data_IF_543041135353
#
_entry.id   IF_543041135353
#
_cell.length_a   1.000
_cell.length_b   1.000
_cell.length_c   1.000
_cell.angle_alpha   90.00
_cell.angle_beta   90.00
_cell.angle_gamma   90.00
#
_symmetry.space_group_name_H-M   'P 1'
#
loop_
_entity.id
_entity.type
_entity.pdbx_description
1 polymer ?
#
# COMPACT_ATOMS: atom_id res chain seq x y z
N UNK A 1 24.22 20.95 22.49
CA UNK A 1 23.39 20.20 21.49
C UNK A 1 23.04 18.86 21.75
N UNK A 2 21.91 18.40 21.10
CA UNK A 2 22.13 17.43 21.66
C UNK A 2 22.56 16.25 20.33
N UNK A 3 23.62 15.42 20.74
CA UNK A 3 24.41 14.40 19.75
C UNK A 3 22.81 13.47 19.32
N UNK A 4 22.17 13.74 18.15
CA UNK A 4 21.06 12.35 18.09
C UNK A 4 22.08 11.84 16.78
N UNK A 5 22.06 10.35 17.31
CA UNK A 5 22.41 9.12 16.36
C UNK A 5 21.29 8.17 15.34
N UNK A 6 21.00 8.74 14.11
CA UNK A 6 19.83 8.29 13.52
C UNK A 6 20.02 6.39 13.74
N UNK A 7 19.32 6.08 13.74
CA UNK A 7 18.53 4.68 13.54
C UNK A 7 17.44 4.40 12.20
N UNK A 8 17.87 3.44 11.26
CA UNK A 8 16.80 2.07 11.19
C UNK A 8 15.91 1.40 11.46
N UNK A 9 15.04 1.66 12.18
CA UNK A 9 14.40 0.88 12.83
C UNK A 9 13.03 0.16 12.37
N UNK A 10 13.32 -0.89 11.93
CA UNK A 10 11.96 -1.40 11.39
C UNK A 10 10.64 -1.16 12.21
N UNK A 11 9.28 -1.10 11.94
CA UNK A 11 8.12 -0.69 12.52
C UNK A 11 7.97 -2.17 13.49
N UNK A 12 8.10 -3.23 13.17
CA UNK A 12 8.32 -4.44 14.04
C UNK A 12 9.07 -4.41 15.86
N UNK A 13 9.98 -3.88 15.09
CA UNK A 13 11.28 -4.06 16.06
C UNK A 13 11.11 -2.52 17.19
N UNK A 14 10.20 -1.29 16.87
CA UNK A 14 9.77 -0.10 17.36
C UNK A 14 9.91 -0.52 19.05
N UNK A 15 9.37 -1.65 19.64
CA UNK A 15 9.21 -1.66 21.34
C UNK A 15 10.59 -2.34 21.44
N UNK A 16 11.62 -2.87 21.09
CA UNK A 16 12.36 -3.32 21.42
C UNK A 16 13.31 -2.35 21.22
N UNK A 17 13.78 -1.35 20.37
CA UNK A 17 14.19 -0.02 20.50
C UNK A 17 13.99 0.66 21.67
N UNK A 18 12.97 0.89 21.47
CA UNK A 18 12.07 1.97 22.68
C UNK A 18 13.22 1.62 23.99
N UNK A 19 13.02 0.46 24.32
CA UNK A 19 13.22 -0.37 25.06
C UNK A 19 14.94 -0.43 25.66
N UNK A 20 15.38 -0.21 24.92
CA UNK A 20 17.23 -0.54 24.54
C UNK A 20 17.91 1.18 24.62
N UNK A 21 16.50 2.25 24.86
CA UNK A 21 16.63 3.90 24.88
C UNK A 21 17.10 4.21 23.53
N UNK A 22 16.21 3.63 22.67
CA UNK A 22 16.32 4.62 21.41
C UNK A 22 14.58 5.80 21.77
N UNK A 23 14.80 7.10 20.80
CA UNK A 23 13.85 8.03 21.10
C UNK A 23 13.86 7.86 19.64
N UNK A 24 11.97 8.14 19.58
CA UNK A 24 11.71 9.02 18.36
C UNK A 24 11.41 10.16 18.12
N UNK A 25 11.57 10.89 16.81
CA UNK A 25 11.81 12.28 16.67
C UNK A 25 10.62 12.75 15.67
N UNK A 26 9.49 13.51 15.64
CA UNK A 26 8.70 13.38 15.39
C UNK A 26 8.47 14.38 13.76
N UNK A 27 9.49 15.45 14.45
CA UNK A 27 9.95 15.91 12.67
C UNK A 27 10.61 15.43 11.67
N UNK A 28 11.64 14.55 12.40
CA UNK A 28 12.46 13.81 11.44
C UNK A 28 11.54 12.42 10.90
N UNK A 29 10.76 12.01 11.21
CA UNK A 29 10.07 11.02 11.62
C UNK A 29 10.71 9.71 11.31
N UNK A 30 11.98 9.55 12.50
CA UNK A 30 13.05 8.45 12.96
C UNK A 30 13.68 8.53 14.23
N UNK A 31 13.99 7.00 14.12
CA UNK A 31 14.13 7.08 15.61
C UNK A 31 15.92 7.37 16.00
N UNK A 32 16.13 8.17 17.14
CA UNK A 32 17.73 8.14 17.59
C UNK A 32 18.08 7.70 18.57
N UNK A 33 19.56 7.02 18.97
CA UNK A 33 19.89 7.17 20.22
C UNK A 33 20.11 8.66 20.46
N UNK A 34 19.98 8.42 22.01
CA UNK A 34 20.00 10.14 22.52
C UNK A 34 21.56 10.39 22.65
N UNK A 35 22.41 9.41 23.04
CA UNK A 35 23.72 9.67 23.36
C UNK A 35 24.57 7.91 22.74
N UNK A 36 26.11 8.41 22.60
CA UNK A 36 27.00 7.50 22.10
C UNK A 36 26.93 6.81 23.21
N UNK A 37 27.75 5.32 22.98
CA UNK A 37 27.96 4.54 23.23
C UNK A 37 26.80 3.23 23.73
N UNK A 38 25.47 3.66 23.10
CA UNK A 38 25.02 2.64 23.50
C UNK A 38 24.85 0.83 22.50
N UNK A 39 25.23 0.34 22.91
CA UNK A 39 25.84 -1.14 22.03
C UNK A 39 24.36 -1.81 22.23
N UNK A 40 23.19 -1.52 23.02
CA UNK A 40 22.00 -2.36 22.60
C UNK A 40 21.22 -1.89 21.54
N UNK A 41 21.81 -0.62 20.76
CA UNK A 41 21.22 0.05 19.73
C UNK A 41 21.83 -0.06 18.33
N UNK A 42 22.88 -1.17 18.09
CA UNK A 42 23.96 -1.06 17.14
C UNK A 42 23.07 -1.79 16.08
N UNK A 43 22.07 -3.20 16.67
CA UNK A 43 21.39 -3.65 15.31
C UNK A 43 20.48 -2.95 14.41
N UNK A 44 19.90 -1.58 14.83
CA UNK A 44 19.59 -0.75 14.28
C UNK A 44 20.51 0.63 13.92
N UNK A 45 21.42 0.43 13.82
CA UNK A 45 22.46 1.70 13.12
C UNK A 45 21.75 2.07 11.96
N UNK A 46 22.18 3.42 11.98
CA UNK A 46 21.69 3.69 9.99
C UNK A 46 22.56 2.98 9.11
N UNK A 47 22.08 2.86 8.36
CA UNK A 47 23.06 2.41 6.89
C UNK A 47 22.75 4.14 6.19
N UNK A 48 24.00 4.23 5.11
CA UNK A 48 23.80 5.47 4.29
C UNK A 48 22.40 5.32 3.79
N UNK A 49 22.28 6.63 3.35
CA UNK A 49 20.81 7.30 3.06
C UNK A 49 20.65 6.47 1.28
N UNK A 50 19.95 6.41 1.28
CA UNK A 50 19.64 6.04 -0.56
C UNK A 50 19.17 7.43 -1.12
N UNK A 51 19.43 7.18 -2.19
CA UNK A 51 19.83 8.43 -3.08
C UNK A 51 18.20 9.02 -3.27
N UNK A 52 17.91 10.03 -3.42
CA UNK A 52 16.56 10.87 -3.84
C UNK A 52 15.88 10.27 -5.31
N UNK A 53 17.29 9.95 -6.07
CA UNK A 53 17.13 9.90 -7.58
C UNK A 53 17.49 8.13 -7.63
N UNK A 54 16.94 7.44 -7.64
CA UNK A 54 17.47 5.56 -7.96
C UNK A 54 18.35 5.78 -9.47
N UNK A 55 18.97 4.55 -9.25
CA UNK A 55 19.92 4.59 -11.18
C UNK A 55 18.88 3.92 -12.07
N UNK A 56 18.44 4.70 -13.16
CA UNK A 56 17.77 4.03 -14.05
C UNK A 56 16.09 4.36 -13.57
N UNK A 57 15.52 4.98 -12.13
CA UNK A 57 14.52 5.84 -12.13
C UNK A 57 14.01 6.53 -13.35
N UNK A 58 12.79 6.33 -13.92
CA UNK A 58 11.93 7.51 -14.83
C UNK A 58 10.95 8.32 -13.84
N UNK A 59 11.20 9.26 -13.54
CA UNK A 59 10.67 10.08 -12.34
C UNK A 59 9.04 10.47 -13.72
N UNK A 60 9.18 10.40 -14.67
CA UNK A 60 7.72 11.13 -15.56
C UNK A 60 7.38 9.59 -15.78
N UNK A 61 7.49 8.80 -15.69
CA UNK A 61 6.82 7.43 -15.59
C UNK A 61 5.59 7.12 -14.53
N UNK A 62 4.73 7.01 -14.65
CA UNK A 62 2.88 6.82 -14.15
C UNK A 62 2.90 8.69 -13.22
N UNK A 63 2.81 9.75 -13.97
CA UNK A 63 2.96 10.82 -13.73
C UNK A 63 1.36 11.01 -13.37
N UNK A 64 0.61 11.65 -12.31
CA UNK A 64 -0.43 11.97 -12.43
C UNK A 64 -1.68 10.92 -10.94
N UNK A 65 -2.58 10.83 -11.59
CA UNK A 65 -3.70 9.68 -10.81
C UNK A 65 -4.26 9.06 -11.98
N UNK A 66 -4.17 7.50 -11.72
CA UNK A 66 -5.01 6.49 -12.91
C UNK A 66 -5.03 5.22 -12.57
N UNK A 67 -5.98 4.02 -12.72
CA UNK A 67 -5.94 3.02 -12.21
C UNK A 67 -4.82 2.39 -12.96
N UNK A 68 -3.89 1.51 -11.98
CA UNK A 68 -2.60 0.81 -12.64
C UNK A 68 -2.60 -0.49 -11.85
N UNK A 69 -3.06 -1.37 -12.29
CA UNK A 69 -3.33 -2.57 -12.45
C UNK A 69 -2.43 -3.69 -12.26
N UNK A 70 -1.62 -4.31 -10.95
CA UNK A 70 -0.48 -5.27 -11.07
C UNK A 70 -1.10 -6.36 -11.64
N UNK A 71 -0.75 -7.26 -12.54
CA UNK A 71 -1.08 -8.38 -12.73
C UNK A 71 -1.35 -9.38 -12.11
N UNK A 72 -2.15 -10.26 -11.96
CA UNK A 72 -2.21 -11.40 -10.40
C UNK A 72 -1.49 -12.22 -10.52
N UNK A 73 -0.56 -12.86 -11.56
CA UNK A 73 0.87 -13.45 -11.29
C UNK A 73 1.26 -12.83 -10.60
N UNK A 74 1.52 -11.59 -10.60
CA UNK A 74 2.73 -10.67 -9.73
C UNK A 74 2.28 -10.24 -8.23
N UNK A 75 1.24 -10.31 -7.63
CA UNK A 75 0.49 -10.03 -6.80
C UNK A 75 1.35 -10.71 -5.29
N UNK A 76 1.17 -10.39 -4.41
CA UNK A 76 2.11 -10.25 -3.48
C UNK A 76 3.83 -10.05 -3.56
N UNK A 77 4.29 -9.35 -4.49
CA UNK A 77 5.72 -9.07 -4.92
C UNK A 77 5.78 -7.41 -5.23
N UNK A 78 5.46 -6.95 -3.89
CA UNK A 78 5.78 -5.60 -4.34
C UNK A 78 6.87 -5.58 -3.58
N UNK A 79 8.08 -4.33 -3.73
CA UNK A 79 9.01 -3.82 -3.05
C UNK A 79 9.09 -4.20 -1.50
N UNK A 80 8.38 -3.89 -0.83
CA UNK A 80 8.44 -4.56 0.52
C UNK A 80 8.39 -5.61 0.78
N UNK A 81 8.02 -6.66 -0.04
CA UNK A 81 7.85 -8.17 0.64
C UNK A 81 9.50 -8.56 -0.11
N UNK A 82 9.95 -8.04 -1.20
CA UNK A 82 11.23 -8.42 -1.79
C UNK A 82 12.73 -7.45 -1.39
N UNK A 83 12.78 -6.54 0.01
CA UNK A 83 13.54 -6.16 0.86
C UNK A 83 13.46 -6.05 2.31
N UNK A 84 15.02 -5.96 2.65
CA UNK A 84 14.78 -6.30 4.04
C UNK A 84 14.31 -5.16 4.67
N UNK A 85 13.49 -5.08 6.37
CA UNK A 85 12.91 -4.22 6.71
C UNK A 85 12.96 -3.19 6.93
N UNK A 86 14.60 -3.20 7.23
CA UNK A 86 15.74 -2.21 7.30
C UNK A 86 15.57 -1.38 6.16
N UNK A 87 15.68 -1.88 5.01
CA UNK A 87 16.23 -1.00 3.68
C UNK A 87 14.48 -0.42 3.29
N UNK A 88 12.91 -1.28 3.54
CA UNK A 88 11.98 -0.91 3.58
C UNK A 88 11.92 0.28 4.16
N UNK A 89 12.61 0.53 5.77
CA UNK A 89 12.25 1.89 6.25
C UNK A 89 13.07 2.59 5.80
N UNK A 90 14.49 2.79 5.38
CA UNK A 90 15.30 3.34 4.11
C UNK A 90 14.68 4.05 3.27
N UNK A 91 14.07 3.49 2.07
CA UNK A 91 13.10 3.56 1.18
C UNK A 91 12.21 4.34 1.16
N UNK A 92 10.94 3.82 2.42
CA UNK A 92 9.67 4.30 2.59
C UNK A 92 10.03 6.20 3.15
N UNK A 93 11.21 6.82 3.97
CA UNK A 93 11.52 7.83 4.14
C UNK A 93 12.20 8.73 3.14
N UNK A 94 13.15 7.96 2.61
CA UNK A 94 13.75 8.77 0.92
C UNK A 94 12.18 9.24 0.50
N UNK A 95 11.12 8.37 -0.09
CA UNK A 95 9.89 8.53 -1.06
C UNK A 95 9.17 9.61 -0.68
N UNK A 96 8.96 9.67 1.00
CA UNK A 96 7.93 10.55 1.50
C UNK A 96 9.21 11.84 1.54
N UNK A 97 10.06 12.17 2.15
CA UNK A 97 10.75 13.11 1.82
C UNK A 97 11.26 14.09 0.76
N UNK A 98 11.32 12.88 -0.46
CA UNK A 98 11.43 13.49 -1.49
C UNK A 98 9.76 14.37 -2.13
N UNK A 99 9.33 13.70 -2.02
CA UNK A 99 8.22 14.02 -2.59
C UNK A 99 7.40 15.15 -1.26
N UNK A 100 8.22 15.55 -0.75
CA UNK A 100 8.11 17.05 0.24
C UNK A 100 6.53 16.82 1.34
N UNK A 101 6.27 15.36 1.67
CA UNK A 101 5.40 14.78 2.45
C UNK A 101 4.09 15.47 2.51
N UNK A 102 3.78 15.31 0.46
CA UNK A 102 2.86 15.33 0.04
C UNK A 102 3.07 14.29 -0.97
N UNK A 103 1.61 13.58 -1.32
CA UNK A 103 1.09 13.33 -2.70
C UNK A 103 1.85 13.23 -3.91
N UNK A 104 2.49 12.65 -4.83
CA UNK A 104 2.75 13.20 -5.82
C UNK A 104 2.01 13.06 -7.01
N UNK A 105 0.53 12.89 -6.75
CA UNK A 105 -0.32 12.39 -7.66
C UNK A 105 -1.36 13.95 -7.50
N UNK A 106 -1.96 14.25 -6.33
CA UNK A 106 -2.95 14.89 -6.10
C UNK A 106 -2.48 16.40 -4.91
N UNK A 107 -1.23 16.12 -4.64
CA UNK A 107 -0.43 17.46 -3.83
C UNK A 107 -1.17 17.19 -1.81
N UNK A 108 -2.18 16.22 -1.71
CA UNK A 108 -2.37 16.43 -0.47
C UNK A 108 -1.21 15.70 0.72
N UNK A 109 -1.53 16.79 1.73
CA UNK A 109 -0.51 16.33 2.95
C UNK A 109 -1.40 15.03 3.56
N UNK A 110 -0.62 14.29 4.44
CA UNK A 110 -1.10 13.95 5.52
C UNK A 110 -2.15 14.24 6.42
N UNK A 111 -3.15 13.62 6.88
CA UNK A 111 -3.59 14.01 7.49
C UNK A 111 -4.79 12.30 8.63
N UNK A 112 -4.39 12.97 9.76
CA UNK A 112 -4.93 11.51 10.65
C UNK A 112 -6.43 11.75 10.80
N UNK A 113 -6.90 12.75 11.11
CA UNK A 113 -7.87 12.40 11.77
C UNK A 113 -8.99 12.31 10.25
N UNK A 114 -8.65 12.72 8.93
CA UNK A 114 -9.37 12.26 8.10
C UNK A 114 -8.55 10.94 7.35
N UNK A 115 -7.78 10.25 8.03
CA UNK A 115 -7.35 9.02 8.18
C UNK A 115 -6.94 8.79 6.91
N UNK A 116 -5.85 9.76 6.44
CA UNK A 116 -5.01 9.71 5.29
C UNK A 116 -3.53 10.07 5.84
N UNK A 117 -2.81 9.01 4.83
CA UNK A 117 -1.47 8.43 5.04
C UNK A 117 -0.78 8.63 3.60
N UNK A 118 0.60 8.65 3.58
CA UNK A 118 1.45 8.60 2.32
C UNK A 118 1.90 7.68 2.44
N UNK A 119 1.85 6.57 0.97
CA UNK A 119 2.02 5.68 0.94
C UNK A 119 2.98 5.19 -0.27
N UNK A 120 4.24 4.69 -0.04
CA UNK A 120 5.26 4.39 -1.19
C UNK A 120 4.21 3.29 -1.90
N UNK A 121 4.64 3.57 -3.45
CA UNK A 121 3.72 2.43 -4.40
C UNK A 121 4.82 2.32 -5.70
N UNK A 122 4.70 1.32 -6.39
CA UNK A 122 5.65 0.93 -7.38
C UNK A 122 5.39 1.49 -9.36
N UNK A 123 6.16 1.81 -9.74
CA UNK A 123 5.31 1.90 -10.96
C UNK A 123 6.32 0.80 -11.86
N UNK A 124 5.66 0.19 -12.34
CA UNK A 124 6.25 -0.97 -13.32
C UNK A 124 6.15 -0.73 -14.65
N UNK A 125 7.09 -1.18 -15.81
CA UNK A 125 7.67 -1.71 -16.89
C UNK A 125 7.21 -2.96 -17.17
N UNK A 126 6.34 -3.36 -18.63
CA UNK A 126 6.48 -4.65 -19.08
C UNK A 126 6.72 -4.43 -19.92
N UNK A 127 7.94 -5.86 -20.10
CA UNK A 127 8.34 -6.60 -21.60
C UNK A 127 8.08 -7.57 -21.87
N UNK A 128 7.02 -7.50 -22.61
CA UNK A 128 5.96 -8.60 -23.70
C UNK A 128 7.02 -9.79 -24.08
N UNK A 129 8.20 -9.24 -24.68
CA UNK A 129 9.36 -10.03 -25.54
C UNK A 129 9.51 -10.99 -24.24
N UNK A 130 10.49 -10.15 -23.41
CA UNK A 130 11.28 -11.01 -22.68
C UNK A 130 10.52 -11.42 -21.41
N UNK A 131 9.50 -11.09 -21.19
CA UNK A 131 8.58 -11.72 -19.75
C UNK A 131 9.03 -10.81 -18.45
N UNK A 132 9.89 -9.90 -18.65
CA UNK A 132 10.10 -9.02 -17.26
C UNK A 132 9.26 -8.27 -17.06
N UNK A 133 9.09 -7.90 -15.69
CA UNK A 133 8.81 -6.90 -15.12
C UNK A 133 9.37 -6.12 -14.58
N UNK A 134 9.85 -4.68 -14.48
CA UNK A 134 10.98 -4.05 -14.14
C UNK A 134 10.34 -3.06 -13.48
N UNK A 135 10.76 -2.67 -12.41
CA UNK A 135 10.84 -1.53 -11.46
C UNK A 135 11.32 -0.23 -12.20
N UNK A 136 10.22 0.43 -11.96
CA UNK A 136 11.04 2.07 -13.12
C UNK A 136 10.24 2.91 -12.06
N UNK A 137 9.91 3.09 -11.51
CA UNK A 137 9.62 4.37 -10.36
C UNK A 137 9.21 3.86 -8.62
N UNK A 138 9.67 4.49 -7.89
CA UNK A 138 8.94 4.49 -6.54
C UNK A 138 7.59 5.80 -6.37
N UNK A 139 6.66 5.85 -6.25
CA UNK A 139 6.26 7.23 -6.11
C UNK A 139 5.36 7.17 -4.95
N UNK A 140 5.27 8.58 -4.00
CA UNK A 140 4.68 8.79 -2.83
C UNK A 140 3.13 9.00 -3.59
N UNK A 141 1.70 8.60 -2.93
CA UNK A 141 0.43 8.40 -2.84
C UNK A 141 -0.09 8.43 -1.60
N UNK A 142 -0.98 9.19 -1.58
CA UNK A 142 -2.35 9.28 -0.19
C UNK A 142 -3.38 8.10 -0.38
N UNK A 143 -3.38 8.27 0.79
CA UNK A 143 -4.60 6.37 0.32
C UNK A 143 -5.61 6.84 -0.36
N UNK A 144 -5.97 8.37 -0.89
CA UNK A 144 -6.91 8.12 -1.42
C UNK A 144 -6.74 7.23 -3.21
N UNK A 145 -5.52 7.94 -3.68
CA UNK A 145 -5.13 8.56 -4.67
C UNK A 145 -4.10 6.48 -4.84
N UNK A 146 -3.69 5.94 -3.42
CA UNK A 146 -3.63 4.96 -3.58
C UNK A 146 -4.27 3.98 -4.07
N UNK A 147 -5.31 3.74 -3.55
CA UNK A 147 -7.07 3.11 -3.34
C UNK A 147 -7.17 3.17 -4.92
N UNK A 148 -7.34 4.42 -5.70
CA UNK A 148 -7.76 4.82 -7.21
C UNK A 148 -6.69 3.71 -7.69
N UNK A 149 -5.47 3.55 -7.44
CA UNK A 149 -4.27 2.97 -8.00
C UNK A 149 -4.76 1.46 -7.89
N UNK A 150 -5.36 1.03 -7.33
CA UNK A 150 -5.51 -0.44 -6.53
C UNK A 150 -6.86 -0.45 -6.65
N UNK A 151 -6.93 -0.25 -8.12
CA UNK A 151 -8.87 -0.03 -8.50
C UNK A 151 -9.56 -1.26 -7.96
N UNK A 152 -9.43 -2.40 -8.60
CA UNK A 152 -9.37 -3.54 -8.69
C UNK A 152 -9.85 -4.36 -6.85
N UNK A 153 -8.59 -3.77 -6.32
CA UNK A 153 -8.93 -4.28 -4.65
C UNK A 153 -10.25 -3.15 -4.18
N UNK A 154 -9.81 -2.08 -4.33
CA UNK A 154 -10.86 -1.29 -3.72
C UNK A 154 -12.15 -1.71 -4.45
N UNK A 155 -12.46 -2.52 -5.25
CA UNK A 155 -13.84 -3.22 -5.63
C UNK A 155 -14.26 -4.27 -4.71
N UNK A 156 -13.19 -5.22 -4.66
CA UNK A 156 -13.47 -6.00 -3.32
C UNK A 156 -13.84 -5.65 -2.16
N UNK A 157 -13.34 -4.78 -1.62
CA UNK A 157 -13.49 -4.00 -0.92
C UNK A 157 -14.81 -2.76 -0.46
N UNK A 158 -15.65 -2.88 -1.24
CA UNK A 158 -16.56 -2.11 -1.08
C UNK A 158 -16.21 -0.44 -1.25
N UNK A 159 -15.04 0.03 -1.51
CA UNK A 159 -14.38 1.30 -1.88
C UNK A 159 -14.90 2.05 -3.12
N UNK A 160 -15.26 1.16 -4.32
CA UNK A 160 -15.37 1.62 -5.61
C UNK A 160 -15.95 2.97 -5.79
N UNK A 161 -16.95 3.22 -5.40
CA UNK A 161 -18.04 4.53 -5.33
C UNK A 161 -16.70 5.63 -5.12
N UNK A 162 -16.13 5.74 -3.43
CA UNK A 162 -15.01 6.57 -3.04
C UNK A 162 -13.99 6.70 -3.93
N UNK A 163 -13.32 5.38 -4.83
CA UNK A 163 -11.75 5.59 -5.62
C UNK A 163 -12.56 6.28 -7.07
N UNK A 164 -14.03 5.77 -7.70
CA UNK A 164 -14.39 6.46 -9.08
C UNK A 164 -14.54 8.18 -8.67
N UNK A 165 -14.97 8.72 -7.53
CA UNK A 165 -15.23 10.05 -7.40
C UNK A 165 -13.84 10.86 -7.57
N UNK A 166 -13.06 9.80 -6.84
CA UNK A 166 -11.60 10.71 -6.39
C UNK A 166 -11.02 10.89 -7.37
N UNK A 167 -10.75 9.54 -8.56
CA UNK A 167 -10.14 9.61 -9.74
C UNK A 167 -10.84 10.54 -10.53
N UNK A 168 -12.17 11.24 -10.84
CA UNK A 168 -12.20 12.12 -11.26
C UNK A 168 -12.32 13.33 -10.69
N UNK A 169 -12.38 13.76 -9.29
CA UNK A 169 -11.70 15.10 -8.82
C UNK A 169 -10.26 15.35 -8.99
N UNK A 170 -9.76 14.13 -9.31
CA UNK A 170 -7.95 14.50 -9.30
C UNK A 170 -7.42 14.63 -10.56
N UNK A 171 -8.30 14.15 -11.57
CA UNK A 171 -7.89 13.94 -13.16
C UNK A 171 -8.56 14.85 -13.87
N UNK A 172 -10.05 15.35 -13.41
CA UNK A 172 -10.71 16.08 -14.51
C UNK A 172 -11.52 15.43 -15.63
N UNK A 173 -11.46 13.97 -15.48
CA UNK A 173 -11.74 13.22 -16.27
C UNK A 173 -13.28 12.93 -16.09
N UNK A 174 -14.14 13.12 -17.29
CA UNK A 174 -15.66 13.06 -17.03
C UNK A 174 -16.20 11.50 -16.46
N UNK A 175 -17.53 11.35 -16.77
CA UNK A 175 -17.77 10.24 -15.47
C UNK A 175 -17.44 9.42 -16.81
N UNK A 176 -17.35 9.19 -18.17
CA UNK A 176 -17.29 8.62 -19.23
C UNK A 176 -16.03 8.11 -19.78
N UNK A 177 -15.25 9.02 -19.49
CA UNK A 177 -13.41 9.03 -19.79
C UNK A 177 -13.35 8.31 -18.55
N UNK A 178 -13.49 8.59 -17.29
CA UNK A 178 -13.03 7.78 -16.22
C UNK A 178 -13.58 6.43 -16.25
N UNK A 179 -14.67 5.79 -16.41
CA UNK A 179 -15.19 4.54 -16.92
C UNK A 179 -14.27 3.94 -17.73
N UNK A 180 -14.29 4.42 -19.27
CA UNK A 180 -13.80 3.84 -20.62
C UNK A 180 -11.94 3.79 -19.68
N UNK A 181 -11.15 4.49 -19.01
CA UNK A 181 -10.33 4.51 -18.36
C UNK A 181 -9.89 3.22 -17.59
N UNK A 182 -10.89 3.02 -16.69
CA UNK A 182 -10.63 1.61 -15.31
C UNK A 182 -10.94 0.58 -16.38
N UNK A 183 -11.77 0.52 -17.81
CA UNK A 183 -12.24 -0.61 -18.49
C UNK A 183 -11.36 -0.88 -19.43
N UNK A 184 -10.18 0.26 -19.83
CA UNK A 184 -8.98 -0.14 -19.93
C UNK A 184 -8.10 -0.46 -19.60
N UNK A 185 -8.22 -0.32 -18.44
CA UNK A 185 -6.51 -0.96 -17.06
C UNK A 185 -7.13 -2.26 -16.93
N UNK A 186 -8.65 -2.70 -16.89
CA UNK A 186 -8.88 -3.93 -16.23
C UNK A 186 -8.83 -5.15 -17.75
N UNK A 187 -8.49 -4.24 -19.10
CA UNK A 187 -8.05 -5.00 -19.92
C UNK A 187 -6.67 -5.81 -20.47
N UNK A 188 -6.15 -3.94 -20.10
CA UNK A 188 -4.62 -4.65 -19.83
C UNK A 188 -4.11 -5.48 -18.59
N UNK A 189 -4.89 -5.67 -17.74
CA UNK A 189 -4.30 -6.29 -16.57
C UNK A 189 -4.66 -7.87 -16.70
N UNK A 190 -6.16 -7.61 -17.65
CA UNK A 190 -6.44 -9.52 -17.85
C UNK A 190 -5.32 -10.02 -19.24
N UNK A 191 -4.97 -9.13 -19.95
CA UNK A 191 -4.07 -9.46 -21.13
C UNK A 191 -2.48 -9.98 -20.21
N UNK A 192 -1.97 -9.22 -19.39
CA UNK A 192 -1.05 -9.54 -18.48
C UNK A 192 -1.04 -10.46 -17.31
N UNK A 193 -2.55 -10.74 -17.12
CA UNK A 193 -2.32 -11.85 -16.01
C UNK A 193 -2.13 -13.24 -16.89
N UNK A 194 -2.19 -13.35 -18.00
CA UNK A 194 -2.14 -14.34 -18.45
C UNK A 194 -0.75 -15.19 -18.45
N UNK A 195 -0.13 -14.35 -17.92
CA UNK A 195 1.51 -14.37 -18.32
C UNK A 195 2.12 -14.73 -16.65
N UNK A 196 3.20 -15.17 -16.79
CA UNK A 196 4.03 -15.01 -15.57
C UNK A 196 5.08 -14.28 -16.00
N UNK A 197 5.86 -13.78 -15.09
CA UNK A 197 6.90 -12.40 -15.39
C UNK A 197 7.84 -12.46 -14.13
N UNK A 198 8.96 -12.54 -15.05
CA UNK A 198 10.23 -12.36 -13.83
C UNK A 198 10.30 -10.68 -13.57
N UNK A 199 10.99 -10.86 -12.06
CA UNK A 199 11.39 -9.37 -11.48
C UNK A 199 12.47 -8.81 -11.95
N UNK A 200 12.27 -7.79 -11.93
CA UNK A 200 13.74 -7.03 -11.78
C UNK A 200 14.17 -5.53 -11.01
N UNK A 201 14.43 -5.80 -10.16
CA UNK A 201 14.52 -4.97 -8.93
C UNK A 201 16.25 -4.09 -8.95
N UNK A 202 16.91 -4.56 -9.90
CA UNK A 202 18.10 -3.77 -10.09
C UNK A 202 18.29 -2.40 -9.76
N UNK A 203 17.53 -1.86 -10.17
CA UNK A 203 17.32 0.07 -9.71
C UNK A 203 17.57 -0.27 -8.28
N UNK A 204 17.10 -1.20 -7.19
CA UNK A 204 17.03 -0.99 -5.89
C UNK A 204 18.47 -1.12 -5.26
N UNK A 205 19.19 -2.39 -6.04
CA UNK A 205 20.49 -2.85 -5.75
C UNK A 205 21.76 -2.11 -5.62
N UNK A 206 21.08 -1.35 -7.15
CA UNK A 206 22.70 -0.32 -7.27
C UNK A 206 22.23 1.14 -6.99
N UNK A 207 21.12 1.23 -6.06
CA UNK A 207 20.83 2.09 -5.07
C UNK A 207 21.51 1.43 -3.70
N UNK A 208 21.91 0.28 -3.16
CA UNK A 208 22.80 -0.02 -1.77
C UNK A 208 21.27 -0.42 -1.10
N UNK A 209 20.01 -0.85 -1.81
CA UNK A 209 18.88 -1.66 -0.98
C UNK A 209 19.50 -3.22 -1.26
N UNK A 210 19.29 -4.41 0.26
CA UNK A 210 19.42 -5.39 0.28
C UNK A 210 17.85 -6.48 -0.04
N UNK A 211 18.07 -6.96 -0.94
CA UNK A 211 17.20 -8.05 -1.54
C UNK A 211 16.60 -8.94 -0.45
N UNK A 212 15.65 -9.27 -0.22
CA UNK A 212 15.04 -10.57 0.32
C UNK A 212 14.82 -11.27 -0.71
N UNK A 213 15.12 -12.64 -0.57
CA UNK A 213 14.61 -13.95 -1.80
C UNK A 213 13.34 -13.27 -2.64
N UNK A 214 12.55 -13.21 -3.65
CA UNK A 214 11.29 -12.67 -3.81
C UNK A 214 10.72 -14.35 -3.94
N UNK A 215 9.24 -14.35 -4.12
CA UNK A 215 8.88 -15.99 -4.33
C UNK A 215 9.29 -16.20 -5.50
N UNK A 216 9.47 -16.91 -6.48
CA UNK A 216 9.65 -17.54 -7.67
C UNK A 216 8.58 -17.31 -8.34
N UNK A 217 8.30 -17.15 -9.77
CA UNK A 217 7.40 -16.73 -10.88
C UNK A 217 6.33 -17.34 -10.40
N UNK A 218 6.67 -19.17 -10.45
CA UNK A 218 5.44 -20.66 -10.26
C UNK A 218 4.54 -20.15 -8.71
N UNK A 219 5.46 -20.14 -8.18
CA UNK A 219 5.31 -20.01 -6.80
C UNK A 219 3.35 -18.73 -6.25
N UNK A 220 3.91 -17.92 -7.27
CA UNK A 220 3.53 -16.26 -6.63
C UNK A 220 1.94 -16.87 -7.31
N UNK A 221 1.46 -17.19 -8.31
CA UNK A 221 -0.07 -17.30 -8.49
C UNK A 221 -0.65 -18.58 -7.96
N UNK A 222 -0.27 -18.93 -7.03
CA UNK A 222 -0.84 -19.48 -6.14
C UNK A 222 -1.44 -18.99 -4.61
N UNK A 223 -0.38 -18.09 -4.40
CA UNK A 223 -0.60 -17.09 -2.89
C UNK A 223 -1.43 -16.22 -3.63
N UNK A 224 -1.63 -15.82 -5.01
CA UNK A 224 -2.34 -14.70 -5.23
C UNK A 224 -3.94 -15.03 -4.71
N UNK A 225 -4.46 -16.40 -5.79
CA UNK A 225 -5.61 -16.89 -5.37
C UNK A 225 -6.11 -17.07 -4.05
N UNK A 226 -5.20 -17.98 -3.17
CA UNK A 226 -5.35 -17.87 -1.92
C UNK A 226 -5.80 -16.83 -1.14
N UNK A 227 -4.89 -16.00 -0.84
CA UNK A 227 -5.40 -14.33 -0.49
C UNK A 227 -6.61 -13.93 -0.70
N UNK A 228 -7.13 -14.16 -2.20
CA UNK A 228 -8.30 -13.71 -2.55
C UNK A 228 -9.32 -14.62 -1.81
N UNK A 229 -9.53 -15.58 -2.47
CA UNK A 229 -10.23 -16.75 -0.99
C UNK A 229 -10.45 -16.81 -0.13
N UNK A 230 -9.38 -16.10 0.73
CA UNK A 230 -9.27 -16.08 2.46
C UNK A 230 -10.18 -14.40 2.84
N UNK A 231 -9.98 -13.57 2.00
CA UNK A 231 -10.75 -12.35 1.88
C UNK A 231 -12.47 -12.76 1.62
N UNK A 232 -12.84 -13.83 0.89
CA UNK A 232 -13.85 -13.87 0.41
C UNK A 232 -15.17 -15.12 1.30
N UNK A 233 -14.05 -15.83 2.16
CA UNK A 233 -14.77 -16.86 3.03
C UNK A 233 -14.91 -16.60 4.25
N UNK A 234 -14.91 -14.52 4.86
CA UNK A 234 -15.21 -14.19 5.40
C UNK A 234 -16.75 -13.64 5.05
N UNK A 235 -17.41 -13.95 5.89
CA UNK A 235 -19.20 -13.04 5.68
C UNK A 235 -18.96 -11.76 5.60
N UNK A 236 -19.77 -11.31 4.97
CA UNK A 236 -20.12 -9.19 5.21
C UNK A 236 -19.53 -9.28 7.10
N UNK A 237 -19.07 -8.43 7.72
CA UNK A 237 -18.87 -8.52 8.93
C UNK A 237 -20.29 -7.95 9.76
N UNK A 238 -20.77 -8.88 10.25
CA UNK A 238 -21.95 -7.70 11.56
C UNK A 238 -21.12 -6.81 12.06
N UNK A 239 -22.20 -5.54 12.24
CA UNK A 239 -21.59 -3.87 12.46
C UNK A 239 -20.61 -4.61 14.13
N UNK A 240 -19.92 -4.97 13.62
CA UNK A 240 -18.48 -5.14 14.99
C UNK A 240 -17.48 -4.78 14.43
N UNK A 241 -16.20 -4.05 15.84
CA UNK A 241 -15.63 -2.84 15.63
C UNK A 241 -14.89 -2.79 14.05
N UNK A 242 -15.03 -1.64 14.14
CA UNK A 242 -14.03 -1.13 13.12
C UNK A 242 -12.71 -0.66 13.11
N UNK A 243 -11.97 -1.58 14.03
CA UNK A 243 -11.22 -1.70 14.70
C UNK A 243 -10.01 -2.77 14.33
N UNK A 244 -10.70 -3.91 14.07
CA UNK A 244 -9.78 -5.44 13.84
C UNK A 244 -9.74 -4.99 12.23
N UNK A 245 -10.63 -4.64 11.39
CA UNK A 245 -10.13 -4.15 10.01
C UNK A 245 -8.76 -3.37 9.85
N UNK A 246 -9.25 -1.82 10.82
CA UNK A 246 -7.93 -0.97 10.61
C UNK A 246 -6.58 -1.62 11.47
N UNK A 247 -6.47 -2.63 12.26
CA UNK A 247 -5.82 -3.20 12.63
C UNK A 247 -4.56 -4.66 11.72
N UNK A 248 -5.51 -4.79 10.84
CA UNK A 248 -5.06 -5.82 9.62
C UNK A 248 -4.47 -4.69 8.33
N UNK A 249 -4.78 -3.69 8.25
CA UNK A 249 -4.60 -2.88 7.57
C UNK A 249 -3.59 -2.44 7.66
N UNK A 250 -3.23 -2.05 8.84
CA UNK A 250 -2.34 -1.56 9.44
C UNK A 250 -1.29 -2.20 10.03
N UNK A 251 -1.32 -3.45 10.03
CA UNK A 251 0.18 -4.36 9.70
C UNK A 251 0.54 -4.42 8.53
N UNK A 252 -0.23 -4.58 7.22
CA UNK A 252 -0.42 -4.89 6.22
C UNK A 252 0.94 -3.63 5.49
N UNK A 253 0.16 -2.67 5.93
CA UNK A 253 0.64 -1.38 5.65
C UNK A 253 1.58 -0.86 6.87
N UNK A 254 2.08 -1.30 7.33
CA UNK A 254 3.19 -1.17 8.34
C UNK A 254 3.00 0.51 9.16
N UNK A 255 1.44 0.75 9.75
CA UNK A 255 1.66 1.58 10.76
C UNK A 255 1.05 1.35 11.98
N UNK A 256 1.66 2.46 12.81
CA UNK A 256 1.62 2.31 14.39
C UNK A 256 -0.11 2.71 14.91
N UNK A 257 -0.69 1.42 15.56
CA UNK A 257 -1.94 1.59 16.21
C UNK A 257 -1.62 2.53 17.49
N UNK A 258 -2.72 3.50 18.09
CA UNK A 258 -2.58 3.99 19.02
C UNK A 258 -2.84 2.85 20.24
N UNK A 259 -2.54 3.66 21.63
CA UNK A 259 -2.58 2.92 22.83
C UNK A 259 -4.29 3.13 23.19
N UNK A 260 -4.38 1.71 23.51
CA UNK A 260 -6.13 1.81 24.09
C UNK A 260 -6.15 2.60 25.27
N UNK A 261 -7.18 3.30 25.40
CA UNK A 261 -7.48 4.21 26.76
C UNK A 261 -8.38 3.50 27.69
N UNK A 262 -8.08 3.77 28.87
CA UNK A 262 -8.71 2.85 30.11
C UNK A 262 -10.45 2.40 29.89
N UNK A 263 -10.56 1.39 29.97
CA UNK A 263 -12.15 1.03 30.50
C UNK A 263 -12.89 2.03 31.18
N UNK A 264 -13.91 2.42 30.54
CA UNK A 264 -15.51 3.35 31.44
C UNK A 264 -16.11 2.56 30.41
N UNK A 265 -16.79 2.28 31.59
CA UNK A 265 -18.41 1.22 31.68
C UNK A 265 -19.42 2.51 31.39
N UNK A 266 -20.14 1.62 30.22
CA UNK A 266 -21.44 2.61 30.47
C UNK A 266 -22.81 2.01 29.97
N UNK A 267 -23.71 1.98 31.18
CA UNK A 267 -25.08 1.09 30.31
C UNK A 267 -25.70 1.46 29.23
N UNK A 268 -26.14 0.02 28.24
CA UNK A 268 -27.12 0.51 27.23
C UNK A 268 -28.98 0.98 27.96
N UNK A 269 -29.49 1.57 27.00
CA UNK A 269 -30.84 1.57 27.23
C UNK A 269 -31.49 1.08 26.14
N UNK A 270 -32.45 0.09 26.39
CA UNK A 270 -33.42 -0.35 24.26
C UNK A 270 -34.07 0.36 24.12
N UNK A 271 -34.41 0.23 22.53
CA UNK A 271 -35.09 0.94 21.65
C UNK A 271 -35.34 0.33 19.95
N UNK A 272 -36.66 -0.05 19.86
CA UNK A 272 -37.00 -1.04 18.93
C UNK A 272 -36.25 -0.22 17.34
N UNK A 273 -36.62 -0.83 16.34
CA UNK A 273 -36.39 -0.18 15.04
C UNK A 273 -37.84 -0.35 14.49
N UNK A 274 -38.20 0.45 13.46
CA UNK A 274 -39.45 0.09 12.32
C UNK A 274 -38.95 -0.79 10.99
N UNK A 275 -39.77 -0.85 10.19
CA UNK A 275 -39.28 -2.32 9.20
C UNK A 275 -39.22 -0.69 7.96
N UNK A 276 -38.27 -1.75 7.38
CA UNK A 276 -37.68 -1.32 5.72
C UNK A 276 -38.66 -2.14 4.82
N UNK A 277 -38.94 -0.83 3.66
CA UNK A 277 -39.69 -1.69 2.54
C UNK A 277 -38.50 -1.14 1.39
N UNK A 278 -37.99 -2.13 0.83
CA UNK A 278 -37.32 -2.27 -0.68
C UNK A 278 -38.01 -1.34 -1.95
N UNK A 279 -36.88 -0.65 -2.24
CA UNK A 279 -37.28 -0.32 -3.76
C UNK A 279 -36.58 -1.01 -5.09
N UNK A 280 -36.26 -0.60 -5.90
CA UNK A 280 -36.69 -1.24 -7.27
C UNK A 280 -35.17 -1.62 -7.98
N UNK A 281 -34.96 -2.70 -8.32
CA UNK A 281 -33.78 -3.30 -8.94
C UNK A 281 -33.61 -2.63 -10.37
N UNK A 282 -32.22 -1.51 -10.39
CA UNK A 282 -31.35 -1.05 -11.99
C UNK A 282 -30.70 -2.51 -11.71
N UNK A 283 -30.15 -2.63 -13.45
CA UNK A 283 -29.17 -3.59 -13.53
C UNK A 283 -27.66 -3.40 -13.87
N UNK A 284 -26.96 -3.88 -12.50
CA UNK A 284 -25.78 -3.65 -12.79
C UNK A 284 -24.85 -3.77 -13.76
N UNK A 285 -23.90 -2.89 -14.44
CA UNK A 285 -22.66 -3.62 -15.04
C UNK A 285 -22.04 -5.09 -14.60
N UNK A 286 -21.27 -5.37 -15.31
CA UNK A 286 -21.08 -7.17 -14.56
C UNK A 286 -19.87 -7.35 -13.64
N UNK A 287 -20.04 -7.42 -12.62
CA UNK A 287 -19.09 -7.31 -11.66
C UNK A 287 -18.01 -8.19 -11.85
N UNK A 288 -16.89 -8.17 -11.42
CA UNK A 288 -15.47 -8.94 -11.11
C UNK A 288 -15.46 -10.16 -10.62
N UNK A 289 -16.63 -10.51 -9.81
CA UNK A 289 -17.02 -11.68 -9.84
C UNK A 289 -18.19 -12.20 -10.87
N UNK A 290 -18.53 -12.10 -12.00
CA UNK A 290 -18.73 -12.82 -12.78
C UNK A 290 -17.67 -13.60 -14.07
N UNK A 291 -16.76 -12.63 -13.95
CA UNK A 291 -15.29 -12.56 -14.87
C UNK A 291 -14.09 -13.52 -14.29
N UNK A 292 -14.10 -13.88 -12.52
CA UNK A 292 -13.19 -14.72 -12.10
C UNK A 292 -13.83 -15.99 -12.27
N UNK A 293 -15.43 -16.57 -12.21
CA UNK A 293 -16.03 -17.31 -12.40
C UNK A 293 -15.50 -17.95 -14.05
N UNK A 294 -16.03 -17.19 -15.03
CA UNK A 294 -15.97 -18.12 -16.33
C UNK A 294 -15.04 -18.89 -16.94
N UNK A 295 -13.75 -19.00 -16.32
CA UNK A 295 -12.81 -19.56 -16.84
C UNK A 295 -12.36 -20.80 -15.91
N UNK A 296 -13.44 -21.46 -15.17
CA UNK A 296 -13.83 -22.73 -14.64
C UNK A 296 -14.45 -23.76 -15.37
N UNK A 297 -14.42 -23.82 -16.25
CA UNK A 297 -15.26 -25.00 -16.73
C UNK A 297 -14.47 -25.42 -18.25
#
# INVERSE_FOLDING_TARGET
MVNRIWLDVPYAEKDQAKAAGARWDPAAKRWYAPRKGMTALQPWAAAPDVPDLLPGEDRTLGEGLFVDLVPSSCWFTNVRSCVTPRDWERLRRMITRRAGMRCEACSAAENRDAKRWLEAHERWVYDDATRVQRLKRLICLCTDCHTVTHYGYAQVRGLESKAFAHLVKVTGMSHTEARSHIRYAFNVWDARSARSWTLDLSMLTDAGVTLQRPPRAGERRGVAAATLAAERGIPPPSPADAGEIVARIAIERGIALPAEPADVRSEEPSSPRPPVVPGPREAAAPSLLRRIFRRGR
#
